data_IF_092669130130
#
_entry.id   IF_092669130130
#
_cell.length_a   1.000
_cell.length_b   1.000
_cell.length_c   1.000
_cell.angle_alpha   90.00
_cell.angle_beta   90.00
_cell.angle_gamma   90.00
#
_symmetry.space_group_name_H-M   'P 1'
#
loop_
_entity.id
_entity.type
_entity.pdbx_description
1 polymer ?
#
# COMPACT_ATOMS: atom_id res chain seq x y z
N UNK A 1 46.59 9.40 20.36
CA UNK A 1 45.35 10.27 20.99
C UNK A 1 44.57 10.23 19.63
N UNK A 2 43.41 9.69 19.94
CA UNK A 2 42.71 9.30 18.58
C UNK A 2 41.31 10.30 19.31
N UNK A 3 40.63 10.89 18.34
CA UNK A 3 39.59 11.57 18.48
C UNK A 3 38.48 10.80 18.38
N UNK A 4 37.63 10.20 19.28
CA UNK A 4 36.47 9.52 19.01
C UNK A 4 35.68 10.82 18.83
N UNK A 5 35.10 10.46 17.68
CA UNK A 5 33.95 11.82 17.22
C UNK A 5 33.12 11.00 18.00
N UNK A 6 32.11 12.27 18.38
CA UNK A 6 30.98 12.07 19.25
C UNK A 6 29.45 11.71 18.30
N UNK A 7 28.97 10.86 18.26
CA UNK A 7 27.80 10.60 17.72
C UNK A 7 26.79 11.62 17.86
N UNK A 8 26.48 12.57 16.99
CA UNK A 8 25.20 13.51 17.11
C UNK A 8 23.87 12.64 17.28
N UNK A 9 23.66 12.23 18.80
CA UNK A 9 22.01 11.58 19.19
C UNK A 9 21.43 12.77 17.89
N UNK A 10 20.26 12.03 17.17
CA UNK A 10 19.16 12.52 16.30
C UNK A 10 18.40 12.60 17.30
N UNK A 11 18.34 14.04 17.75
CA UNK A 11 16.63 14.68 18.45
C UNK A 11 15.60 14.26 17.87
N UNK A 12 15.16 12.97 17.91
CA UNK A 12 13.77 12.58 17.83
C UNK A 12 13.03 12.86 18.35
N UNK A 13 11.60 13.90 17.41
CA UNK A 13 10.80 14.77 17.23
C UNK A 13 9.85 14.13 19.00
N UNK A 14 9.55 14.95 19.81
CA UNK A 14 8.18 14.05 20.99
C UNK A 14 7.24 13.64 20.04
N UNK A 15 7.02 14.34 19.19
CA UNK A 15 5.50 14.30 18.29
C UNK A 15 5.71 12.50 17.98
N UNK A 16 7.09 12.28 17.65
CA UNK A 16 7.26 10.96 16.63
C UNK A 16 6.77 9.25 17.23
N UNK A 17 7.39 10.24 19.00
CA UNK A 17 7.11 8.83 20.01
C UNK A 17 5.66 8.33 19.69
N UNK A 18 4.59 9.79 19.81
CA UNK A 18 2.88 9.17 20.41
C UNK A 18 2.56 8.73 19.13
N UNK A 19 2.84 8.91 17.71
CA UNK A 19 2.42 8.12 16.68
C UNK A 19 3.03 6.74 16.54
N UNK A 20 4.40 6.87 16.79
CA UNK A 20 4.37 5.45 17.00
C UNK A 20 4.07 3.97 18.20
N UNK A 21 3.45 5.20 18.93
CA UNK A 21 2.82 4.21 19.98
C UNK A 21 0.85 3.43 19.41
N UNK A 22 0.86 4.20 18.59
CA UNK A 22 -0.65 4.07 18.15
C UNK A 22 -0.25 2.76 16.48
N UNK A 23 1.11 3.18 16.20
CA UNK A 23 1.56 2.63 14.81
C UNK A 23 0.45 3.67 13.25
N UNK A 24 -0.13 4.83 14.21
CA UNK A 24 -0.38 5.59 13.06
C UNK A 24 0.49 6.48 12.15
N UNK A 25 1.04 6.17 11.04
CA UNK A 25 1.94 6.50 10.11
C UNK A 25 1.53 7.18 8.84
N UNK A 26 1.23 8.36 8.82
CA UNK A 26 0.12 8.36 7.77
C UNK A 26 0.87 8.72 6.73
N UNK A 27 2.10 9.54 6.60
CA UNK A 27 3.02 9.63 5.58
C UNK A 27 3.52 8.80 5.08
N UNK A 28 4.08 7.35 5.98
CA UNK A 28 4.44 6.01 5.75
C UNK A 28 3.34 5.64 4.89
N UNK A 29 2.11 5.38 5.07
CA UNK A 29 0.87 5.04 4.19
C UNK A 29 0.59 5.44 2.91
N UNK A 30 0.95 6.41 2.83
CA UNK A 30 0.67 6.85 1.65
C UNK A 30 2.16 6.87 0.80
N UNK A 31 3.04 6.44 1.40
CA UNK A 31 4.61 6.26 0.70
C UNK A 31 4.75 4.68 0.31
N UNK A 32 4.13 3.68 1.00
CA UNK A 32 3.78 2.15 1.11
C UNK A 32 2.65 2.20 -0.20
N UNK A 33 1.68 3.23 -0.70
CA UNK A 33 0.69 3.17 -1.89
C UNK A 33 2.02 3.15 -2.92
N UNK A 34 2.23 4.19 -2.75
CA UNK A 34 3.40 5.04 -3.86
C UNK A 34 4.30 3.30 -4.44
N UNK A 35 4.67 2.65 -3.35
CA UNK A 35 5.63 1.75 -3.41
C UNK A 35 5.32 0.54 -4.08
N UNK A 36 3.40 0.76 -4.29
CA UNK A 36 2.64 -0.76 -4.78
C UNK A 36 1.85 -0.03 -6.16
N UNK A 37 2.02 0.98 -6.35
CA UNK A 37 1.68 1.57 -7.74
C UNK A 37 2.57 2.53 -8.29
N UNK A 38 3.36 2.32 -8.82
CA UNK A 38 4.62 2.81 -9.50
C UNK A 38 4.21 3.54 -10.62
N UNK A 39 3.30 3.06 -11.13
CA UNK A 39 2.78 4.23 -12.16
C UNK A 39 2.23 6.05 -11.95
N UNK A 40 1.87 6.08 -10.34
CA UNK A 40 1.70 7.36 -9.90
C UNK A 40 2.95 7.40 -9.46
N UNK A 41 3.78 8.45 -9.88
CA UNK A 41 4.64 9.16 -9.58
C UNK A 41 4.26 10.37 -8.14
N UNK A 42 5.69 10.66 -7.38
CA UNK A 42 5.36 11.15 -6.30
C UNK A 42 5.31 13.09 -7.07
N UNK A 43 5.82 13.34 -8.33
CA UNK A 43 5.79 14.59 -8.90
C UNK A 43 4.82 14.65 -9.55
N UNK A 44 4.10 13.83 -10.01
CA UNK A 44 2.79 13.98 -10.61
C UNK A 44 1.81 14.18 -10.08
N UNK A 45 1.95 13.66 -8.47
CA UNK A 45 0.68 14.12 -7.37
C UNK A 45 0.87 15.41 -6.99
N UNK A 46 1.78 15.46 -6.56
CA UNK A 46 2.57 17.21 -5.91
C UNK A 46 1.88 18.38 -7.12
N UNK A 47 2.19 18.14 -8.42
CA UNK A 47 1.63 18.91 -9.39
C UNK A 47 -0.32 19.14 -9.75
N UNK A 48 -0.68 18.08 -9.34
CA UNK A 48 -1.83 18.14 -8.94
C UNK A 48 -2.65 18.58 -7.59
N UNK A 49 -1.86 18.82 -6.61
CA UNK A 49 -2.23 19.16 -5.69
C UNK A 49 -2.00 20.73 -5.47
N UNK A 50 -0.92 20.84 -6.41
CA UNK A 50 -0.28 22.19 -6.66
C UNK A 50 0.54 23.04 -5.66
N UNK A 51 1.26 21.83 -5.27
CA UNK A 51 2.35 22.10 -4.37
C UNK A 51 4.09 21.69 -4.72
N UNK A 52 5.36 22.17 -4.13
CA UNK A 52 6.21 21.72 -4.62
C UNK A 52 6.51 20.50 -4.58
N UNK A 53 7.64 19.43 -5.37
CA UNK A 53 7.99 18.24 -4.75
C UNK A 53 8.48 18.28 -3.65
N UNK A 54 9.22 19.13 -3.45
CA UNK A 54 9.84 18.98 -1.98
C UNK A 54 8.46 19.13 -0.76
N UNK A 55 8.11 20.24 -1.05
CA UNK A 55 6.99 20.19 -0.04
C UNK A 55 5.84 18.81 0.48
N UNK A 56 5.76 18.36 -0.72
CA UNK A 56 5.01 17.13 -0.60
C UNK A 56 6.12 16.02 -0.18
N UNK A 57 6.92 15.47 -0.16
CA UNK A 57 8.17 14.82 0.02
C UNK A 57 8.28 15.23 1.99
N UNK A 58 8.18 16.37 2.07
CA UNK A 58 8.33 16.65 3.57
C UNK A 58 6.92 16.24 4.12
N UNK A 59 5.91 16.40 3.73
CA UNK A 59 4.67 15.98 4.62
C UNK A 59 4.46 14.67 4.03
N UNK A 60 5.21 13.87 2.93
CA UNK A 60 4.46 12.42 3.74
C UNK A 60 5.57 11.77 4.65
N UNK A 61 7.24 12.47 4.83
CA UNK A 61 7.73 12.10 5.77
C UNK A 61 7.34 12.14 7.18
N UNK A 62 6.19 13.40 7.30
CA UNK A 62 6.35 13.55 8.67
C UNK A 62 5.00 12.76 8.96
N UNK A 63 4.65 11.97 10.66
CA UNK A 63 4.02 10.71 11.02
C UNK A 63 2.25 10.91 10.83
N UNK A 64 2.21 12.50 10.61
CA UNK A 64 0.70 13.16 9.96
C UNK A 64 1.07 13.88 8.85
N UNK A 65 0.13 13.49 8.02
CA UNK A 65 0.26 14.20 6.63
C UNK A 65 -0.78 15.29 6.54
N UNK A 66 -0.26 16.83 6.82
CA UNK A 66 -0.56 17.69 6.41
C UNK A 66 -1.99 18.36 6.98
N UNK A 67 -2.66 18.50 6.82
CA UNK A 67 -4.38 18.52 7.67
C UNK A 67 -5.13 17.84 7.26
N UNK A 68 -6.30 17.91 7.99
CA UNK A 68 -7.67 16.86 7.48
C UNK A 68 -7.88 16.89 6.28
N UNK A 69 -8.02 18.01 5.52
CA UNK A 69 -8.20 18.71 3.88
C UNK A 69 -7.60 18.13 3.48
N UNK A 70 -5.88 18.73 3.24
CA UNK A 70 -4.83 17.41 2.47
C UNK A 70 -4.75 15.97 2.79
N UNK A 71 -5.46 15.37 3.40
CA UNK A 71 -5.61 14.03 3.49
C UNK A 71 -7.11 13.63 3.04
N UNK A 72 -8.02 14.60 2.92
CA UNK A 72 -8.87 14.17 1.87
C UNK A 72 -8.92 14.51 0.51
N UNK A 73 -7.78 15.42 0.25
CA UNK A 73 -7.64 15.66 -1.40
C UNK A 73 -6.75 14.74 -1.83
N UNK A 74 -6.13 14.10 -0.83
CA UNK A 74 -5.30 13.54 -1.44
C UNK A 74 -5.93 11.67 -1.37
N UNK A 75 -6.88 11.69 -0.65
CA UNK A 75 -7.21 10.40 -1.12
C UNK A 75 -8.76 10.49 -1.73
N UNK A 76 -9.11 11.23 -2.46
CA UNK A 76 -10.16 11.70 -3.67
C UNK A 76 -9.11 11.89 -4.93
N UNK A 77 -7.79 12.31 -4.47
CA UNK A 77 -6.87 12.52 -5.95
C UNK A 77 -6.73 10.89 -6.54
N UNK A 78 -5.80 10.04 -5.29
CA UNK A 78 -5.46 9.11 -5.90
C UNK A 78 -6.26 7.61 -5.50
N UNK A 79 -7.78 8.04 -5.05
CA UNK A 79 -9.15 7.12 -5.14
C UNK A 79 -8.38 5.79 -4.06
N UNK A 80 -7.76 6.25 -3.26
CA UNK A 80 -7.89 5.34 -2.22
C UNK A 80 -7.97 5.98 -0.77
N UNK A 81 -8.36 5.31 0.15
CA UNK A 81 -9.13 5.39 1.27
C UNK A 81 -7.72 5.63 2.66
N UNK A 82 -6.96 6.83 3.27
CA UNK A 82 -6.53 6.98 4.16
C UNK A 82 -6.82 6.77 5.04
N UNK A 83 -8.23 6.90 5.40
CA UNK A 83 -8.74 7.84 6.81
C UNK A 83 -9.09 6.38 7.28
N UNK A 84 -10.02 5.44 6.75
CA UNK A 84 -10.81 4.64 7.57
C UNK A 84 -9.96 3.50 8.43
N UNK A 85 -8.46 2.90 7.37
CA UNK A 85 -7.80 1.71 8.28
C UNK A 85 -7.63 2.66 9.65
N UNK A 86 -7.17 4.18 9.67
CA UNK A 86 -6.67 4.74 10.93
C UNK A 86 -7.82 4.79 11.84
N UNK A 87 -9.28 5.19 11.62
CA UNK A 87 -10.17 5.09 12.33
C UNK A 87 -10.11 3.76 12.89
N UNK A 88 -10.47 2.96 11.90
CA UNK A 88 -10.17 1.43 12.96
C UNK A 88 -9.63 0.42 13.96
N UNK A 89 -8.58 1.67 14.20
CA UNK A 89 -7.33 1.67 14.24
C UNK A 89 -8.01 2.38 15.85
N UNK A 90 -8.54 3.25 16.06
CA UNK A 90 -8.80 4.21 16.67
C UNK A 90 -10.13 3.50 17.64
N UNK A 91 -10.97 3.11 17.06
CA UNK A 91 -12.23 2.78 17.44
C UNK A 91 -11.64 1.22 18.21
N UNK A 92 -10.66 0.67 17.34
CA UNK A 92 -10.44 -1.00 18.22
C UNK A 92 -8.99 -0.33 19.09
N UNK A 93 -8.99 0.54 20.07
CA UNK A 93 -8.23 1.08 20.76
C UNK A 93 -7.03 0.85 20.61
N UNK A 94 -6.44 0.82 19.45
CA UNK A 94 -4.84 0.49 19.18
C UNK A 94 -4.85 -0.59 18.08
N UNK A 95 -5.40 -1.82 18.38
CA UNK A 95 -5.55 -3.32 17.85
C UNK A 95 -6.26 -3.32 15.97
N UNK A 96 -4.83 -3.61 15.46
CA UNK A 96 -5.46 -3.65 13.81
C UNK A 96 -6.08 -5.19 13.96
N UNK A 97 -7.77 -4.34 13.98
CA UNK A 97 -8.98 -5.66 13.26
C UNK A 97 -8.34 -5.48 12.36
N UNK A 98 -7.70 -6.91 11.43
CA UNK A 98 -8.27 -7.44 9.94
C UNK A 98 -9.30 -7.06 9.98
N UNK A 99 -10.00 -6.75 9.03
CA UNK A 99 -11.29 -6.30 7.91
C UNK A 99 -11.85 -7.76 7.62
N UNK A 100 -12.63 -8.14 9.14
CA UNK A 100 -13.59 -9.38 8.93
C UNK A 100 -14.15 -9.12 7.98
N UNK A 101 -14.42 -9.99 6.51
CA UNK A 101 -14.84 -10.00 5.34
C UNK A 101 -16.27 -10.03 5.99
N UNK A 102 -17.30 -9.55 5.68
CA UNK A 102 -18.95 -9.84 5.91
C UNK A 102 -18.94 -11.94 5.11
N UNK A 103 -20.01 -12.33 5.72
CA UNK A 103 -19.89 -13.84 5.02
C UNK A 103 -20.39 -13.57 3.34
N UNK A 104 -20.86 -12.96 3.02
CA UNK A 104 -21.06 -12.38 2.25
C UNK A 104 -19.71 -12.30 0.93
N UNK A 105 -18.44 -11.30 1.48
CA UNK A 105 -17.22 -11.19 0.42
C UNK A 105 -16.92 -12.37 1.21
N UNK A 106 -16.97 -13.60 1.66
CA UNK A 106 -16.21 -14.40 2.07
C UNK A 106 -16.46 -15.32 0.91
N UNK A 107 -17.95 -15.59 0.76
CA UNK A 107 -19.13 -16.03 -0.33
C UNK A 107 -18.43 -15.66 -1.67
N UNK A 108 -18.28 -14.79 -1.74
CA UNK A 108 -17.93 -13.81 -3.16
C UNK A 108 -16.18 -14.37 -3.73
N UNK A 109 -15.45 -14.33 -2.65
CA UNK A 109 -14.15 -14.50 -2.88
C UNK A 109 -13.57 -15.92 -3.11
N UNK A 110 -14.78 -16.76 -2.34
CA UNK A 110 -14.30 -18.02 -2.62
C UNK A 110 -15.21 -18.55 -4.26
N UNK A 111 -16.27 -18.14 -4.40
CA UNK A 111 -16.74 -18.25 -5.84
C UNK A 111 -16.09 -17.66 -7.21
N UNK A 112 -15.50 -16.40 -6.89
CA UNK A 112 -14.54 -15.86 -7.61
C UNK A 112 -13.06 -16.79 -7.66
N UNK A 113 -12.55 -17.41 -6.28
CA UNK A 113 -11.58 -18.71 -6.68
C UNK A 113 -11.73 -19.65 -7.44
N UNK A 114 -12.94 -20.27 -7.08
CA UNK A 114 -13.58 -21.68 -7.85
C UNK A 114 -13.22 -21.19 -9.53
N UNK A 115 -13.81 -20.10 -9.91
CA UNK A 115 -13.82 -19.82 -11.12
C UNK A 115 -12.47 -19.85 -11.86
N UNK A 116 -11.85 -19.24 -11.15
CA UNK A 116 -10.15 -18.75 -11.57
C UNK A 116 -9.64 -20.28 -11.48
N UNK A 117 -9.58 -21.55 -10.62
CA UNK A 117 -9.14 -22.18 -10.53
C UNK A 117 -9.76 -23.29 -11.73
N UNK A 118 -10.66 -23.60 -12.01
CA UNK A 118 -11.22 -23.71 -12.99
C UNK A 118 -10.75 -23.69 -14.38
N UNK A 119 -10.44 -21.73 -14.48
CA UNK A 119 -10.08 -21.28 -15.78
C UNK A 119 -8.35 -21.81 -16.13
N UNK A 120 -7.28 -22.09 -15.08
CA UNK A 120 -6.13 -22.30 -14.53
C UNK A 120 -6.17 -23.59 -15.19
N UNK A 121 -7.22 -24.64 -14.79
CA UNK A 121 -7.33 -26.24 -14.82
C UNK A 121 -7.03 -26.38 -16.63
N UNK A 122 -8.64 -25.64 -17.39
CA UNK A 122 -8.64 -25.69 -18.47
C UNK A 122 -7.77 -25.01 -19.34
N UNK A 123 -6.70 -23.82 -19.27
CA UNK A 123 -5.81 -22.99 -19.57
C UNK A 123 -4.55 -24.17 -19.28
N UNK A 124 -4.26 -24.73 -18.49
CA UNK A 124 -3.49 -25.94 -18.28
C UNK A 124 -3.43 -27.15 -19.04
N UNK A 125 -4.84 -27.51 -19.77
CA UNK A 125 -4.99 -28.46 -20.54
C UNK A 125 -4.81 -28.41 -21.91
N UNK A 126 -5.24 -27.10 -22.17
CA UNK A 126 -5.12 -26.69 -23.80
C UNK A 126 -3.29 -26.34 -23.63
N UNK A 127 -2.44 -25.98 -22.88
CA UNK A 127 -1.31 -25.99 -22.60
C UNK A 127 -0.51 -27.16 -22.79
N UNK A 128 -0.89 -28.22 -22.36
CA UNK A 128 -0.33 -29.43 -22.60
C UNK A 128 -0.87 -30.50 -23.58
N UNK A 129 -1.90 -29.69 -24.08
CA UNK A 129 -1.93 -30.84 -25.92
C UNK A 129 -1.24 -29.93 -26.36
N UNK A 130 -1.18 -28.27 -26.44
CA UNK A 130 -0.08 -28.09 -27.46
C UNK A 130 1.00 -28.45 -27.42
N UNK A 131 1.34 -28.94 -26.14
CA UNK A 131 2.75 -29.73 -25.88
C UNK A 131 2.63 -30.50 -26.63
N UNK A 132 1.76 -31.66 -26.73
CA UNK A 132 1.76 -32.96 -27.46
C UNK A 132 1.86 -32.57 -28.51
N UNK A 133 1.28 -31.39 -29.46
CA UNK A 133 0.89 -31.56 -30.36
C UNK A 133 2.60 -31.17 -31.01
N UNK A 134 2.94 -30.03 -30.41
CA UNK A 134 4.50 -29.53 -30.75
C UNK A 134 5.48 -31.12 -30.65
N UNK A 135 5.62 -31.38 -29.88
CA UNK A 135 6.53 -32.50 -29.62
C UNK A 135 6.29 -33.89 -30.84
N UNK A 136 4.64 -34.14 -31.26
CA UNK A 136 4.99 -34.72 -32.29
C UNK A 136 5.31 -34.32 -33.51
N UNK A 137 4.92 -32.59 -34.18
CA UNK A 137 5.76 -32.48 -35.14
C UNK A 137 7.03 -32.15 -35.14
N UNK A 138 7.80 -31.98 -34.16
CA UNK A 138 9.46 -32.19 -34.10
C UNK A 138 10.05 -33.28 -34.24
N UNK A 139 8.98 -34.92 -34.10
CA UNK A 139 9.59 -36.02 -34.24
C UNK A 139 8.89 -36.69 -35.79
N UNK A 140 8.52 -36.28 -36.49
CA UNK A 140 7.77 -36.41 -37.79
C UNK A 140 9.11 -35.53 -39.22
#
# INVERSE_FOLDING_TARGET
MEKVKEKKVEKSDPLSSKCKDYGLNIGESIKKWFQLNPETTIVSVAKKLKISKVGFYHRINLPYYGNTVDLIEISLLLKHDFISPLLNIYKNKGNNVEISYTESEVLSLKNELEKTKDLLVRSQREADRLHEILDSHKKA
#
